data_IF_117369368633
#
_entry.id   IF_117369368633
#
_cell.length_a   1.000
_cell.length_b   1.000
_cell.length_c   1.000
_cell.angle_alpha   90.00
_cell.angle_beta   90.00
_cell.angle_gamma   90.00
#
_symmetry.space_group_name_H-M   'P 1'
#
loop_
_entity.id
_entity.type
_entity.pdbx_description
1 polymer ?
#
# COMPACT_ATOMS: atom_id res chain seq x y z
N UNK A 1 54.46 -8.97 66.78
CA UNK A 1 53.24 -9.23 67.48
C UNK A 1 52.02 -8.06 66.40
N UNK A 2 52.11 -8.77 65.05
CA UNK A 2 51.23 -8.21 63.92
C UNK A 2 50.11 -9.30 63.94
N UNK A 3 48.77 -8.72 64.24
CA UNK A 3 47.65 -9.33 63.92
C UNK A 3 46.93 -9.03 62.70
N UNK A 4 47.17 -10.12 61.90
CA UNK A 4 46.76 -10.66 60.94
C UNK A 4 45.56 -11.02 60.87
N UNK A 5 44.30 -11.05 60.92
CA UNK A 5 43.44 -11.46 60.98
C UNK A 5 42.91 -12.04 59.85
N UNK A 6 42.57 -13.07 59.13
CA UNK A 6 41.94 -13.51 57.44
C UNK A 6 40.53 -12.93 56.84
N UNK A 7 41.22 -11.99 56.04
CA UNK A 7 39.86 -11.70 55.03
C UNK A 7 38.67 -12.63 54.91
N UNK A 8 37.38 -12.73 55.27
CA UNK A 8 36.66 -13.71 55.44
C UNK A 8 36.16 -12.98 53.67
N UNK A 9 35.92 -14.34 52.94
CA UNK A 9 35.25 -14.01 51.42
C UNK A 9 33.57 -14.12 51.68
N UNK A 10 33.25 -13.32 51.29
CA UNK A 10 31.71 -13.80 50.95
C UNK A 10 31.25 -15.11 50.53
N UNK A 11 30.23 -15.61 51.17
CA UNK A 11 29.77 -16.85 50.75
C UNK A 11 29.46 -16.91 48.91
N UNK A 12 29.40 -17.91 48.29
CA UNK A 12 29.43 -18.13 47.09
C UNK A 12 27.87 -18.66 47.32
N UNK A 13 26.53 -17.94 47.31
CA UNK A 13 25.27 -18.19 47.41
C UNK A 13 24.69 -18.20 46.00
N UNK A 14 24.30 -19.19 45.38
CA UNK A 14 23.03 -19.40 44.63
C UNK A 14 22.61 -18.28 43.72
N UNK A 15 22.75 -18.37 42.52
CA UNK A 15 21.94 -18.19 41.23
C UNK A 15 20.44 -18.06 41.88
N UNK A 16 20.35 -16.77 41.83
CA UNK A 16 19.01 -15.98 42.16
C UNK A 16 18.01 -16.14 41.15
N UNK A 17 16.72 -16.81 41.11
CA UNK A 17 16.33 -16.42 40.58
C UNK A 17 15.18 -15.36 40.09
N UNK A 18 15.71 -14.57 39.13
CA UNK A 18 14.72 -13.48 39.26
C UNK A 18 13.59 -13.70 38.59
N UNK A 19 12.43 -13.33 39.29
CA UNK A 19 11.02 -13.70 39.70
C UNK A 19 10.75 -12.77 37.86
N UNK A 20 10.04 -13.22 37.26
CA UNK A 20 9.43 -13.14 35.84
C UNK A 20 9.11 -11.55 35.85
N UNK A 21 9.51 -11.15 35.14
CA UNK A 21 9.00 -9.39 34.94
C UNK A 21 8.06 -9.39 34.20
N UNK A 22 7.00 -9.49 34.59
CA UNK A 22 5.40 -9.18 34.27
C UNK A 22 5.50 -7.57 33.40
N UNK A 23 5.07 -7.54 32.04
CA UNK A 23 5.23 -6.18 31.42
C UNK A 23 4.03 -5.65 32.16
N UNK A 24 3.79 -4.52 32.33
CA UNK A 24 2.39 -3.75 32.78
C UNK A 24 1.55 -4.10 31.72
N UNK A 25 0.31 -4.56 32.08
CA UNK A 25 -0.85 -5.12 31.25
C UNK A 25 -1.17 -3.43 30.24
N UNK A 26 -0.48 -2.96 28.99
CA UNK A 26 -0.93 -2.20 28.40
C UNK A 26 -2.50 -2.02 27.78
N UNK A 27 -3.42 -1.63 28.32
CA UNK A 27 -4.25 -1.37 27.74
C UNK A 27 -4.47 -1.05 26.98
N UNK A 28 -4.87 -2.32 26.15
CA UNK A 28 -4.98 -1.82 24.28
C UNK A 28 -6.12 -1.03 24.22
N UNK A 29 -5.72 -0.40 23.44
CA UNK A 29 -6.62 0.94 23.16
C UNK A 29 -7.51 0.35 22.71
N UNK A 30 -9.20 0.52 22.44
CA UNK A 30 -10.38 0.12 22.52
C UNK A 30 -10.13 0.19 20.81
N UNK A 31 -10.20 -0.64 20.15
CA UNK A 31 -9.92 -1.51 18.82
C UNK A 31 -11.28 -0.35 18.64
N UNK A 32 -11.27 0.90 17.87
CA UNK A 32 -12.41 1.82 17.24
C UNK A 32 -12.73 0.58 16.01
N UNK A 33 -14.04 0.60 16.07
CA UNK A 33 -14.74 -0.21 15.28
C UNK A 33 -14.11 0.10 13.58
N UNK A 34 -14.04 -0.98 12.90
CA UNK A 34 -13.65 -0.57 11.25
C UNK A 34 -14.33 0.45 10.62
N UNK A 35 -13.75 2.00 10.41
CA UNK A 35 -14.99 2.43 9.81
C UNK A 35 -15.33 1.72 8.82
N UNK A 36 -16.58 2.25 8.00
CA UNK A 36 -17.32 1.58 6.88
C UNK A 36 -16.20 1.54 5.90
N UNK A 37 -16.40 0.14 5.04
CA UNK A 37 -15.34 0.97 4.07
C UNK A 37 -15.75 1.22 2.68
N UNK A 38 -15.40 2.28 2.00
CA UNK A 38 -15.46 3.39 1.15
C UNK A 38 -16.02 2.24 -0.11
N UNK A 39 -17.17 2.49 -0.42
CA UNK A 39 -17.82 1.51 -1.72
C UNK A 39 -17.16 2.78 -2.71
N UNK A 40 -15.81 1.94 -2.91
CA UNK A 40 -15.21 2.27 -4.46
C UNK A 40 -16.38 1.89 -6.00
N UNK A 41 -16.53 2.73 -6.81
CA UNK A 41 -16.99 2.40 -8.40
C UNK A 41 -16.57 1.30 -8.59
N UNK A 42 -17.19 0.56 -9.32
CA UNK A 42 -16.99 -0.43 -9.78
C UNK A 42 -16.37 -0.30 -11.08
N UNK A 43 -15.20 -1.11 -10.91
CA UNK A 43 -13.94 -0.59 -12.45
C UNK A 43 -14.31 -1.42 -13.83
N UNK A 44 -15.20 -0.33 -14.42
CA UNK A 44 -15.31 -0.96 -16.09
C UNK A 44 -14.45 -0.48 -17.00
N UNK A 45 -13.35 -0.80 -17.31
CA UNK A 45 -12.13 -0.61 -18.47
C UNK A 45 -13.37 -0.87 -19.49
N UNK A 46 -13.23 0.78 -20.23
CA UNK A 46 -13.99 1.07 -21.54
C UNK A 46 -13.15 0.34 -22.82
N UNK A 47 -13.79 -0.90 -23.39
CA UNK A 47 -12.98 -1.41 -24.41
C UNK A 47 -12.89 -0.73 -25.33
N UNK A 48 -13.74 -0.07 -26.05
CA UNK A 48 -13.91 1.17 -27.09
C UNK A 48 -14.76 2.45 -26.70
N UNK A 49 -14.21 3.30 -27.49
CA UNK A 49 -14.80 4.64 -27.48
C UNK A 49 -14.22 5.70 -26.53
N UNK A 50 -15.02 7.12 -26.95
CA UNK A 50 -14.21 8.51 -26.69
C UNK A 50 -14.14 8.80 -25.45
N UNK A 51 -14.39 7.73 -24.72
CA UNK A 51 -14.28 7.53 -22.45
C UNK A 51 -12.88 6.50 -22.76
N UNK A 52 -11.52 7.37 -23.54
CA UNK A 52 -10.45 6.17 -23.59
C UNK A 52 -10.16 6.21 -22.39
N UNK A 53 -9.63 5.17 -21.84
CA UNK A 53 -8.67 4.86 -20.64
C UNK A 53 -7.63 5.53 -21.02
N UNK A 54 -6.63 6.57 -19.62
CA UNK A 54 -5.57 7.41 -19.99
C UNK A 54 -4.92 6.17 -19.49
N UNK A 55 -3.52 6.02 -20.24
CA UNK A 55 -2.48 5.03 -20.09
C UNK A 55 -1.24 6.16 -18.98
N UNK A 56 -0.68 5.20 -18.29
CA UNK A 56 0.49 6.14 -18.04
C UNK A 56 1.97 5.40 -16.97
N UNK A 57 2.62 5.62 -17.02
CA UNK A 57 3.60 4.63 -16.24
C UNK A 57 4.59 5.40 -14.82
N UNK A 58 4.41 4.97 -13.43
CA UNK A 58 5.05 5.77 -12.81
C UNK A 58 5.71 4.88 -11.57
N UNK A 59 6.26 5.82 -10.67
CA UNK A 59 7.23 4.83 -9.74
C UNK A 59 6.78 5.00 -8.31
N UNK A 60 6.56 4.41 -6.96
CA UNK A 60 6.34 4.64 -5.86
C UNK A 60 7.80 4.95 -5.73
N UNK A 61 8.36 6.22 -4.32
CA UNK A 61 9.28 6.23 -3.89
C UNK A 61 9.14 5.90 -2.64
N UNK A 62 10.07 5.48 -1.92
CA UNK A 62 10.21 4.74 -0.39
C UNK A 62 9.36 5.32 0.78
N UNK A 63 8.90 6.10 0.82
CA UNK A 63 7.29 6.90 1.39
C UNK A 63 5.99 5.94 1.08
N UNK A 64 5.89 5.90 -0.48
CA UNK A 64 4.53 5.63 -0.76
C UNK A 64 3.96 6.53 -1.67
N UNK A 65 4.94 7.38 -1.73
CA UNK A 65 4.47 8.32 -2.69
C UNK A 65 4.31 8.21 -4.05
N UNK A 66 3.35 7.86 -4.97
CA UNK A 66 2.92 7.80 -6.38
C UNK A 66 2.92 9.31 -6.96
N UNK A 67 3.74 9.25 -7.73
CA UNK A 67 3.99 10.83 -8.74
C UNK A 67 2.95 10.78 -10.15
N UNK A 68 2.03 10.90 -10.46
CA UNK A 68 1.43 10.90 -11.48
C UNK A 68 0.47 12.10 -11.97
N UNK A 69 1.28 13.46 -11.87
CA UNK A 69 0.54 14.92 -12.28
C UNK A 69 -0.06 14.84 -13.34
N UNK A 70 0.22 14.42 -14.28
CA UNK A 70 -0.35 14.09 -15.62
C UNK A 70 -1.44 13.41 -15.76
N UNK A 71 -1.83 12.13 -15.13
CA UNK A 71 -2.89 11.40 -15.05
C UNK A 71 -3.93 12.09 -13.93
N UNK A 72 -3.35 12.49 -12.94
CA UNK A 72 -4.49 13.02 -11.81
C UNK A 72 -4.98 14.58 -12.59
N UNK A 73 -3.75 15.32 -13.09
CA UNK A 73 -4.46 16.29 -13.82
C UNK A 73 -5.84 15.97 -14.85
N UNK A 74 -5.62 14.70 -15.93
CA UNK A 74 -6.61 14.77 -16.61
C UNK A 74 -7.52 14.08 -16.26
N UNK A 75 -7.70 13.52 -14.13
CA UNK A 75 -9.03 12.95 -13.79
C UNK A 75 -9.67 14.65 -13.43
N UNK A 76 -9.29 15.84 -13.56
CA UNK A 76 -9.03 17.14 -12.99
C UNK A 76 -8.74 16.91 -11.04
N UNK A 77 -8.11 15.98 -11.04
CA UNK A 77 -7.73 16.35 -9.45
C UNK A 77 -6.38 17.10 -9.52
N UNK A 78 -6.47 18.40 -8.26
CA UNK A 78 -5.53 19.25 -8.23
C UNK A 78 -5.04 18.76 -6.48
N UNK A 79 -3.86 19.72 -6.24
CA UNK A 79 -3.78 19.14 -4.84
C UNK A 79 -4.84 19.40 -4.00
N UNK A 80 -5.27 19.17 -2.80
CA UNK A 80 -6.55 19.32 -1.86
C UNK A 80 -7.66 18.57 -2.18
N UNK A 81 -7.70 17.67 -3.59
CA UNK A 81 -8.73 16.65 -4.04
C UNK A 81 -8.80 15.69 -3.33
N UNK A 82 -9.73 15.39 -2.68
CA UNK A 82 -10.08 14.47 -1.62
C UNK A 82 -10.54 13.06 -2.41
N UNK A 83 -9.94 11.88 -2.29
CA UNK A 83 -9.84 10.37 -3.00
C UNK A 83 -10.23 9.86 -1.85
N UNK A 84 -11.11 8.44 -1.64
CA UNK A 84 -10.74 7.21 -1.17
C UNK A 84 -9.84 6.61 -1.79
N UNK A 85 -8.95 5.22 -1.43
CA UNK A 85 -8.27 4.45 -1.82
C UNK A 85 -8.47 2.92 -1.29
N UNK A 86 -8.29 1.93 -2.02
CA UNK A 86 -8.98 0.30 -1.49
C UNK A 86 -8.45 -0.25 -2.99
N UNK A 87 -8.17 -1.53 -2.34
CA UNK A 87 -8.03 -2.83 -2.71
C UNK A 87 -9.47 -3.17 -3.95
N UNK A 88 -9.03 -3.47 -5.12
CA UNK A 88 -9.81 -4.49 -5.63
C UNK A 88 -9.59 -5.68 -6.82
N UNK A 89 -9.93 -6.77 -6.54
CA UNK A 89 -9.62 -7.77 -6.88
C UNK A 89 -7.78 -7.91 -6.68
N UNK A 90 -7.27 -7.45 -5.81
CA UNK A 90 -5.76 -7.35 -5.74
C UNK A 90 -5.02 -6.36 -6.09
N UNK A 91 -5.79 -5.34 -7.40
CA UNK A 91 -5.29 -3.95 -7.35
C UNK A 91 -5.66 -3.03 -7.23
N UNK A 92 -4.77 -1.68 -6.84
CA UNK A 92 -5.03 -0.48 -6.20
C UNK A 92 -5.40 0.40 -7.34
N UNK A 93 -7.13 0.85 -6.66
CA UNK A 93 -8.19 2.10 -7.02
C UNK A 93 -8.59 3.14 -5.89
N UNK A 94 -7.54 4.03 -6.61
CA UNK A 94 -8.36 5.41 -5.94
C UNK A 94 -9.65 6.09 -6.85
N UNK A 95 -10.29 6.76 -6.28
CA UNK A 95 -11.67 7.29 -6.91
C UNK A 95 -12.17 8.56 -5.80
N UNK A 96 -12.79 9.52 -6.83
CA UNK A 96 -12.84 10.80 -6.32
C UNK A 96 -13.86 10.88 -5.41
N UNK A 97 -13.61 11.39 -4.18
CA UNK A 97 -15.00 11.38 -3.20
C UNK A 97 -14.93 12.67 -2.18
N UNK A 98 -16.10 13.26 -2.21
CA UNK A 98 -16.39 14.60 -1.32
C UNK A 98 -15.56 14.47 0.06
N UNK A 99 -15.86 13.31 1.01
CA UNK A 99 -15.63 13.15 2.04
C UNK A 99 -13.93 12.00 2.05
N UNK A 100 -13.48 11.95 1.27
CA UNK A 100 -12.36 10.41 0.55
C UNK A 100 -11.75 10.78 2.02
N UNK A 101 -10.95 9.85 2.66
CA UNK A 101 -10.12 10.07 3.45
C UNK A 101 -8.93 10.71 3.27
N UNK A 102 -8.19 10.32 1.61
CA UNK A 102 -6.56 10.64 1.14
C UNK A 102 -6.94 12.08 0.53
N UNK A 103 -5.86 12.70 0.37
CA UNK A 103 -5.69 13.86 -0.30
C UNK A 103 -4.83 13.95 -1.24
N UNK A 104 -5.27 14.20 -2.92
CA UNK A 104 -4.02 14.71 -3.55
C UNK A 104 -2.76 15.64 -2.85
N UNK A 105 -1.76 15.09 -2.36
CA UNK A 105 -1.03 16.20 -2.06
C UNK A 105 -0.12 16.74 -2.77
N UNK A 106 1.23 17.91 -2.35
CA UNK A 106 1.56 18.87 -3.43
C UNK A 106 2.32 18.09 -4.65
N UNK A 107 2.62 18.49 -5.75
CA UNK A 107 2.97 18.23 -6.92
C UNK A 107 1.89 16.95 -7.71
N UNK A 108 0.81 17.01 -6.98
CA UNK A 108 0.06 16.00 -7.76
C UNK A 108 0.56 14.66 -7.25
N UNK A 109 0.82 14.56 -6.59
CA UNK A 109 1.00 13.06 -5.43
C UNK A 109 -0.07 12.50 -4.96
N UNK A 110 0.15 11.02 -5.14
CA UNK A 110 -0.98 10.59 -3.86
C UNK A 110 0.04 9.13 -2.80
N UNK A 111 -0.26 9.67 -1.51
CA UNK A 111 0.66 8.79 -0.50
C UNK A 111 -0.54 7.52 -0.11
N UNK A 112 0.19 6.50 -0.61
CA UNK A 112 -0.65 5.06 -0.21
C UNK A 112 -0.11 4.71 0.91
N UNK A 113 -1.03 4.00 1.16
CA UNK A 113 -1.28 3.64 2.51
C UNK A 113 -0.24 2.19 2.88
N UNK A 114 0.43 1.90 3.58
CA UNK A 114 1.13 0.97 3.60
C UNK A 114 0.38 -0.65 3.53
N UNK A 115 -0.59 -0.74 3.99
CA UNK A 115 -1.79 -1.93 3.88
C UNK A 115 -2.00 -2.01 2.40
N UNK A 116 -2.36 -1.01 1.65
CA UNK A 116 -3.03 -0.96 0.54
C UNK A 116 -1.61 -1.57 -0.65
N UNK A 117 -0.21 -0.64 -0.11
CA UNK A 117 0.71 -0.94 -1.03
C UNK A 117 1.30 -2.99 -1.18
N UNK A 118 1.06 -3.37 0.27
CA UNK A 118 1.66 -4.60 0.47
C UNK A 118 0.28 -5.85 0.06
N UNK A 119 -0.78 -5.51 -0.04
CA UNK A 119 -1.92 -6.24 -0.32
C UNK A 119 -1.52 -6.70 -1.70
N UNK A 120 -1.15 -5.04 -3.20
CA UNK A 120 -1.24 -5.27 -4.07
C UNK A 120 0.33 -5.56 -4.52
N UNK A 121 1.18 -6.32 -3.48
CA UNK A 121 2.93 -6.48 -3.87
C UNK A 121 4.05 -4.87 -4.57
N UNK A 122 2.95 -3.79 -4.37
CA UNK A 122 3.99 -2.24 -4.54
C UNK A 122 4.84 -1.88 -4.43
N UNK A 123 5.97 -2.14 -5.01
CA UNK A 123 7.38 -2.34 -4.22
C UNK A 123 7.91 -0.83 -4.65
N UNK A 124 8.57 -0.19 -3.68
CA UNK A 124 9.37 1.07 -4.05
C UNK A 124 9.99 0.87 -4.98
N UNK A 125 10.08 2.50 -6.31
CA UNK A 125 11.61 2.52 -6.95
C UNK A 125 11.41 1.45 -8.54
N UNK A 126 10.21 0.50 -7.98
CA UNK A 126 9.31 -0.42 -8.82
C UNK A 126 8.25 0.33 -9.97
N UNK A 127 8.71 0.13 -11.32
CA UNK A 127 7.91 0.73 -12.16
C UNK A 127 6.04 0.13 -11.87
N UNK A 128 5.05 1.16 -12.27
CA UNK A 128 3.69 0.56 -12.23
C UNK A 128 3.25 1.01 -13.18
N UNK A 129 2.31 0.46 -13.34
CA UNK A 129 1.29 0.84 -14.89
C UNK A 129 -0.06 1.83 -14.59
N UNK A 130 -0.22 2.73 -14.99
CA UNK A 130 -1.38 3.69 -14.22
C UNK A 130 -2.42 3.79 -15.26
N UNK A 131 -3.86 3.49 -14.89
CA UNK A 131 -4.68 3.37 -15.86
C UNK A 131 -5.76 4.19 -15.21
N UNK A 132 -5.99 5.93 -15.69
CA UNK A 132 -7.42 6.82 -15.23
C UNK A 132 -8.07 6.77 -16.37
N UNK A 133 -9.42 6.59 -15.87
CA UNK A 133 -10.80 6.88 -16.29
C UNK A 133 -10.89 7.97 -15.89
N UNK A 134 -11.41 9.13 -16.93
CA UNK A 134 -11.87 10.40 -16.47
C UNK A 134 -13.23 10.13 -16.53
N UNK A 135 -14.21 9.29 -17.24
CA UNK A 135 -15.67 9.34 -16.65
C UNK A 135 -16.31 8.85 -15.42
N UNK A 136 -15.01 7.76 -14.88
CA UNK A 136 -15.67 7.19 -14.00
C UNK A 136 -14.65 7.74 -12.63
N UNK A 137 -13.76 9.00 -12.98
CA UNK A 137 -13.28 9.30 -12.19
C UNK A 137 -12.69 8.38 -11.31
N UNK A 138 -11.40 8.00 -11.83
CA UNK A 138 -10.94 6.52 -10.92
C UNK A 138 -9.65 6.74 -11.61
N UNK A 139 -8.20 6.05 -11.09
CA UNK A 139 -7.09 6.09 -10.63
C UNK A 139 -7.08 4.68 -10.64
N UNK A 140 -6.33 3.51 -11.48
CA UNK A 140 -5.96 2.12 -10.84
C UNK A 140 -4.87 2.04 -11.76
N UNK A 141 -4.19 1.59 -10.17
CA UNK A 141 -2.67 1.24 -10.54
C UNK A 141 -2.27 -0.44 -10.32
N UNK A 142 -1.85 -0.84 -11.88
CA UNK A 142 -1.48 -2.16 -11.53
C UNK A 142 0.48 -2.34 -11.34
N UNK A 143 0.27 -3.34 -10.59
CA UNK A 143 1.89 -3.60 -10.65
C UNK A 143 2.15 -4.11 -11.90
N UNK A 144 3.64 -4.05 -12.24
CA UNK A 144 4.22 -4.91 -13.46
C UNK A 144 4.09 -5.75 -13.39
N UNK A 145 4.29 -6.69 -12.74
CA UNK A 145 4.11 -8.44 -12.15
C UNK A 145 2.67 -8.73 -12.76
N UNK A 146 1.84 -8.22 -12.56
CA UNK A 146 1.02 -8.27 -12.69
C UNK A 146 0.08 -8.38 -13.96
N UNK A 147 0.77 -7.51 -15.05
CA UNK A 147 0.59 -7.07 -16.28
C UNK A 147 1.27 -7.79 -17.11
N UNK A 148 2.50 -8.39 -16.49
CA UNK A 148 3.64 -9.09 -17.30
C UNK A 148 3.16 -10.59 -17.30
N UNK A 149 2.16 -11.21 -16.39
CA UNK A 149 1.48 -12.21 -16.41
C UNK A 149 0.53 -12.43 -17.29
N UNK A 150 -0.35 -11.48 -16.99
CA UNK A 150 -1.42 -11.14 -18.18
C UNK A 150 -1.10 -11.52 -19.81
N UNK A 151 -0.44 -10.41 -19.78
CA UNK A 151 0.16 -10.60 -21.69
C UNK A 151 1.05 -11.89 -21.42
N UNK A 152 1.61 -12.62 -20.64
CA UNK A 152 2.53 -13.95 -20.85
C UNK A 152 0.38 -14.86 -21.31
N UNK A 153 -0.01 -14.99 -20.29
CA UNK A 153 -1.08 -15.76 -20.51
C UNK A 153 -2.67 -15.35 -21.93
N UNK A 154 -1.89 -14.21 -22.03
CA UNK A 154 -2.50 -14.18 -23.50
C UNK A 154 -2.00 -14.30 -24.45
N UNK A 155 -0.67 -14.29 -24.83
CA UNK A 155 0.05 -14.62 -26.03
C UNK A 155 0.39 -16.37 -26.00
N UNK A 156 0.40 -17.10 -24.90
CA UNK A 156 -0.20 -18.26 -24.44
C UNK A 156 -1.45 -18.83 -25.04
N UNK A 157 -2.55 -17.80 -24.88
CA UNK A 157 -3.75 -18.42 -25.76
C UNK A 157 -3.50 -18.02 -27.01
N UNK A 158 -3.44 -16.90 -27.92
CA UNK A 158 -2.74 -16.46 -29.02
C UNK A 158 -1.85 -17.74 -29.95
N UNK A 159 -1.00 -18.35 -29.18
CA UNK A 159 -0.31 -19.21 -29.69
C UNK A 159 -0.71 -20.68 -30.11
N UNK A 160 -1.86 -20.86 -28.79
CA UNK A 160 -2.09 -22.39 -28.64
C UNK A 160 -3.42 -22.44 -29.72
N UNK A 161 -4.11 -20.89 -30.00
CA UNK A 161 -5.15 -20.86 -30.75
C UNK A 161 -4.94 -21.29 -32.83
N UNK A 162 -3.77 -21.64 -33.00
CA UNK A 162 -3.22 -21.92 -34.05
C UNK A 162 -3.32 -23.66 -34.72
N UNK A 163 -4.04 -23.99 -34.17
CA UNK A 163 -4.11 -25.33 -34.62
C UNK A 163 -6.01 -26.09 -35.03
N UNK A 164 -5.67 -24.98 -36.05
CA UNK A 164 -7.63 -25.25 -37.17
C UNK A 164 -7.17 -25.63 -38.60
#
# INVERSE_FOLDING_TARGET
MVDVSPIRLPPSGGEQLIAALVPPKTMRPAVRAPAPLPVLPRLSLPADGADALVLGMARLDRSGRLSARELLGVLGWRPGSRVDIGVVAGVLVAASASTGRHVVRGRGGLCLPAPVRQMCGLLPGVPVLLAASPSQQVLVVHPVHTMARLLTEHHIRLAGGDHG
#
